data_IF_928972408224
#
_entry.id   IF_928972408224
#
_cell.length_a   1.000
_cell.length_b   1.000
_cell.length_c   1.000
_cell.angle_alpha   90.00
_cell.angle_beta   90.00
_cell.angle_gamma   90.00
#
_symmetry.space_group_name_H-M   'P 1'
#
loop_
_entity.id
_entity.type
_entity.pdbx_description
1 polymer ?
#
# COMPACT_ATOMS: atom_id res chain seq x y z
N UNK A 1 -9.86 11.54 -12.44
CA UNK A 1 -9.67 11.95 -10.92
C UNK A 1 -10.21 12.75 -10.58
N UNK A 2 -10.76 13.30 -9.67
CA UNK A 2 -10.79 14.62 -8.64
C UNK A 2 -10.19 14.48 -7.41
N UNK A 3 -9.22 15.35 -7.20
CA UNK A 3 -8.02 14.94 -5.77
C UNK A 3 -8.66 15.22 -5.06
N UNK A 4 -9.84 14.67 -4.82
CA UNK A 4 -10.47 13.85 -3.42
C UNK A 4 -10.26 12.30 -2.51
N UNK A 5 -10.21 13.12 -0.90
CA UNK A 5 -9.84 11.69 -0.64
C UNK A 5 -11.29 10.54 -0.14
N UNK A 6 -10.99 9.56 -0.61
CA UNK A 6 -12.41 8.47 -0.56
C UNK A 6 -12.75 8.31 1.17
N UNK A 7 -13.68 7.94 1.34
CA UNK A 7 -14.05 7.03 2.85
C UNK A 7 -12.72 5.65 3.14
N UNK A 8 -11.94 5.43 2.44
CA UNK A 8 -10.92 4.69 2.44
C UNK A 8 -9.66 5.20 2.89
N UNK A 9 -9.45 6.16 2.15
CA UNK A 9 -7.86 7.10 2.63
C UNK A 9 -8.48 7.54 3.44
N UNK A 10 -9.64 7.89 4.13
CA UNK A 10 -9.89 9.30 5.88
C UNK A 10 -9.08 7.94 7.04
N UNK A 11 -10.08 6.95 6.92
CA UNK A 11 -10.00 5.73 7.56
C UNK A 11 -8.12 5.50 7.88
N UNK A 12 -7.40 5.06 6.81
CA UNK A 12 -6.00 5.46 6.77
C UNK A 12 -5.21 6.27 7.54
N UNK A 13 -6.01 7.55 7.54
CA UNK A 13 -5.47 8.66 7.86
C UNK A 13 -5.17 8.64 9.93
N UNK A 14 -7.14 8.19 10.15
CA UNK A 14 -7.35 7.53 11.48
C UNK A 14 -6.55 6.81 11.97
N UNK A 15 -6.53 5.83 11.44
CA UNK A 15 -5.55 4.90 11.55
C UNK A 15 -3.78 5.55 11.71
N UNK A 16 -3.61 6.20 11.13
CA UNK A 16 -1.99 6.52 10.98
C UNK A 16 -2.29 7.67 12.69
N UNK A 17 -2.69 8.05 13.06
CA UNK A 17 -2.63 8.57 14.50
C UNK A 17 -2.33 7.88 15.36
N UNK A 18 -3.49 7.28 15.30
CA UNK A 18 -3.58 6.10 16.13
C UNK A 18 -2.41 5.54 16.51
N UNK A 19 -1.48 5.13 15.58
CA UNK A 19 -0.71 4.47 15.09
C UNK A 19 1.02 5.38 16.04
N UNK A 20 0.63 6.23 15.50
CA UNK A 20 1.67 7.14 16.22
C UNK A 20 1.69 8.03 17.41
N UNK A 21 0.14 8.02 17.94
CA UNK A 21 0.24 8.01 19.18
C UNK A 21 0.94 6.94 20.21
N UNK A 22 0.26 5.96 19.87
CA UNK A 22 1.15 4.36 19.93
C UNK A 22 2.14 3.89 20.07
N UNK A 23 3.32 4.68 19.33
CA UNK A 23 4.33 4.10 18.78
C UNK A 23 5.45 5.50 19.07
N UNK A 24 4.90 6.48 19.10
CA UNK A 24 5.47 7.64 19.00
C UNK A 24 6.53 8.28 17.78
N UNK A 25 6.07 6.94 16.84
CA UNK A 25 7.38 6.82 15.42
C UNK A 25 6.66 8.13 14.50
N UNK A 26 7.32 8.41 13.52
CA UNK A 26 7.05 9.28 12.49
C UNK A 26 6.79 8.56 11.14
N UNK A 27 4.96 8.97 10.87
CA UNK A 27 4.57 8.49 9.86
C UNK A 27 4.49 8.91 9.01
N UNK A 28 4.86 8.34 7.55
CA UNK A 28 4.95 9.05 6.20
C UNK A 28 3.83 7.98 5.23
N UNK A 29 3.20 9.50 4.61
CA UNK A 29 1.58 8.87 4.40
C UNK A 29 2.85 8.78 2.45
N UNK A 30 2.13 7.52 2.04
CA UNK A 30 2.47 7.27 0.66
C UNK A 30 1.30 7.07 -0.53
N UNK A 31 1.31 7.34 -1.54
CA UNK A 31 0.40 7.21 -2.39
C UNK A 31 0.52 6.17 -3.57
N UNK A 32 -0.41 5.24 -3.44
CA UNK A 32 -0.15 3.64 -4.00
C UNK A 32 -0.67 3.86 -5.46
N UNK A 33 -1.10 5.08 -6.13
CA UNK A 33 -1.76 5.36 -7.38
C UNK A 33 -0.93 4.68 -8.02
N UNK A 34 0.31 4.51 -8.03
CA UNK A 34 1.65 4.16 -8.92
C UNK A 34 1.70 2.70 -9.26
N UNK A 35 1.27 1.99 -8.45
CA UNK A 35 1.63 0.23 -7.90
C UNK A 35 0.93 -0.32 -8.87
N UNK A 36 0.10 0.17 -10.46
CA UNK A 36 -0.44 -0.51 -10.98
C UNK A 36 -0.01 -1.82 -12.07
N UNK A 37 1.02 -1.32 -12.58
CA UNK A 37 1.59 -2.59 -13.52
C UNK A 37 1.97 -3.79 -12.81
N UNK A 38 2.61 -3.62 -11.73
CA UNK A 38 3.16 -4.55 -10.64
C UNK A 38 1.99 -5.66 -10.00
N UNK A 39 1.31 -4.77 -9.25
CA UNK A 39 0.00 -5.73 -9.15
C UNK A 39 -0.68 -6.69 -9.81
N UNK A 40 -0.89 -6.02 -11.23
CA UNK A 40 -1.55 -6.64 -12.43
C UNK A 40 -0.86 -7.86 -12.51
N UNK A 41 0.54 -8.07 -12.50
CA UNK A 41 1.19 -9.24 -12.90
C UNK A 41 1.04 -10.36 -11.93
N UNK A 42 1.40 -9.95 -10.49
CA UNK A 42 1.00 -10.60 -9.35
C UNK A 42 -0.27 -11.22 -9.47
N UNK A 43 -1.05 -10.57 -9.95
CA UNK A 43 -2.74 -11.29 -9.31
C UNK A 43 -2.95 -12.12 -11.02
N UNK A 44 -2.37 -12.34 -12.28
CA UNK A 44 -1.92 -13.25 -13.23
C UNK A 44 -0.92 -14.63 -12.56
N UNK A 45 -0.42 -14.33 -12.22
CA UNK A 45 0.21 -15.55 -11.22
C UNK A 45 0.15 -16.47 -10.23
N UNK A 46 -1.34 -16.39 -9.49
CA UNK A 46 -1.36 -16.60 -8.89
C UNK A 46 -2.41 -17.83 -9.12
N UNK A 47 -2.32 -19.06 -10.15
CA UNK A 47 -3.57 -20.44 -9.82
C UNK A 47 -3.94 -21.21 -8.44
N UNK A 48 -4.12 -19.87 -7.86
CA UNK A 48 -4.18 -20.64 -6.22
C UNK A 48 -5.71 -20.03 -5.82
N UNK A 49 -6.14 -21.09 -4.88
CA UNK A 49 -7.65 -20.99 -4.54
C UNK A 49 -7.79 -19.37 -3.66
N UNK A 50 -8.88 -18.98 -3.73
CA UNK A 50 -9.65 -17.63 -3.92
C UNK A 50 -8.98 -16.97 -2.40
N UNK A 51 -9.09 -17.84 -1.16
CA UNK A 51 -8.48 -17.42 0.28
C UNK A 51 -6.45 -17.21 0.17
N UNK A 52 -6.31 -18.17 -0.64
CA UNK A 52 -4.66 -18.48 -0.50
C UNK A 52 -4.18 -16.77 -1.50
N UNK A 53 -4.51 -16.58 -2.44
CA UNK A 53 -5.16 -15.54 -3.74
C UNK A 53 -4.63 -14.52 -2.80
N UNK A 54 -5.69 -13.94 -1.49
CA UNK A 54 -6.23 -12.52 -1.09
C UNK A 54 -4.54 -12.36 -0.06
N UNK A 55 -4.74 -13.59 0.75
CA UNK A 55 -3.45 -13.24 1.87
C UNK A 55 -1.98 -13.11 0.57
N UNK A 56 -1.62 -13.73 -0.35
CA UNK A 56 -0.22 -13.11 -0.98
C UNK A 56 -0.56 -12.01 -1.80
N UNK A 57 -1.60 -11.39 -2.21
CA UNK A 57 -2.02 -10.37 -2.98
C UNK A 57 -1.58 -9.28 -1.88
N UNK A 58 -2.12 -9.16 -0.80
CA UNK A 58 -2.00 -8.54 0.61
C UNK A 58 -0.27 -8.44 0.91
N UNK A 59 0.57 -9.34 0.64
CA UNK A 59 2.05 -9.11 1.10
C UNK A 59 2.37 -8.55 -0.33
N UNK A 60 1.95 -8.81 -1.32
CA UNK A 60 2.72 -8.33 -2.53
C UNK A 60 2.76 -7.07 -2.99
N UNK A 61 0.97 -6.37 -2.53
CA UNK A 61 0.61 -5.10 -2.37
C UNK A 61 1.89 -4.46 -1.37
N UNK A 62 1.87 -4.69 0.08
CA UNK A 62 2.79 -3.99 0.94
C UNK A 62 4.18 -4.28 0.90
N UNK A 63 4.48 -4.92 -0.41
CA UNK A 63 6.11 -4.91 -0.42
C UNK A 63 6.30 -3.72 -1.80
N UNK A 64 5.46 -3.58 -2.61
CA UNK A 64 5.08 -2.50 -3.84
C UNK A 64 5.41 -1.45 -3.13
N UNK A 65 4.69 -1.39 -2.16
CA UNK A 65 4.08 0.07 -1.39
C UNK A 65 5.43 0.34 -1.07
N UNK A 66 6.36 -0.27 -0.53
CA UNK A 66 8.06 -0.22 0.37
C UNK A 66 8.37 -0.02 -0.69
N UNK A 67 8.68 -0.52 -1.64
CA UNK A 67 9.48 -0.78 -2.57
C UNK A 67 9.60 0.65 -3.57
N UNK A 68 8.39 1.19 -4.18
CA UNK A 68 8.16 2.73 -4.45
C UNK A 68 8.49 3.61 -3.62
N UNK A 69 8.48 3.35 -2.08
CA UNK A 69 9.12 4.17 -1.27
C UNK A 69 10.48 4.36 -1.13
N UNK A 70 11.32 3.19 -1.29
CA UNK A 70 12.54 3.43 -1.06
C UNK A 70 12.73 3.51 -2.55
N UNK A 71 12.25 3.03 -3.36
CA UNK A 71 12.80 3.69 -4.96
C UNK A 71 12.84 5.30 -4.96
N UNK A 72 12.08 6.15 -4.23
CA UNK A 72 12.11 7.44 -4.19
C UNK A 72 13.15 7.78 -3.38
N UNK A 73 13.30 7.48 -2.66
CA UNK A 73 14.57 7.96 -1.46
C UNK A 73 16.01 7.76 -2.21
N UNK A 74 16.03 6.32 -3.13
CA UNK A 74 17.29 6.17 -3.59
C UNK A 74 17.48 7.14 -5.20
N UNK A 75 16.79 7.94 -6.02
CA UNK A 75 16.28 8.57 -6.62
C UNK A 75 16.86 10.33 -6.42
N UNK A 76 17.15 10.17 -5.06
CA UNK A 76 17.81 11.77 -4.57
C UNK A 76 19.12 11.69 -4.56
#
# INVERSE_FOLDING_TARGET
>A
MNNTIGEAGERVLELSEIIKEATGLKIEMWDERLTTVAAHKAMLEADLSRCKRKKIVDKIAATYILQGYLDRLSMK
#
